data_IF_833072523393
#
_entry.id   IF_833072523393
#
_cell.length_a   1.000
_cell.length_b   1.000
_cell.length_c   1.000
_cell.angle_alpha   90.00
_cell.angle_beta   90.00
_cell.angle_gamma   90.00
#
_symmetry.space_group_name_H-M   'P 1'
#
loop_
_entity.id
_entity.type
_entity.pdbx_description
1 polymer ?
#
# COMPACT_ATOMS: atom_id res chain seq x y z
N UNK A 1 -56.23 -28.62 44.23
CA UNK A 1 -55.64 -29.20 43.34
C UNK A 1 -55.39 -28.75 42.19
N UNK A 2 -56.87 -28.43 41.88
CA UNK A 2 -57.08 -27.08 40.16
C UNK A 2 -56.63 -25.96 40.59
N UNK A 3 -57.06 -25.15 41.51
CA UNK A 3 -56.79 -23.55 41.85
C UNK A 3 -55.57 -23.42 41.55
N UNK A 4 -54.44 -24.33 42.59
CA UNK A 4 -53.19 -24.46 42.80
C UNK A 4 -52.26 -24.26 41.40
N UNK A 5 -52.87 -25.59 40.37
CA UNK A 5 -52.23 -25.21 38.71
C UNK A 5 -52.81 -24.21 38.37
N UNK A 6 -54.16 -23.69 38.40
CA UNK A 6 -54.09 -22.66 37.64
C UNK A 6 -53.99 -21.51 37.98
N UNK A 7 -53.29 -21.14 38.86
CA UNK A 7 -52.46 -20.06 39.27
C UNK A 7 -50.73 -20.33 38.96
N UNK A 8 -50.37 -21.24 39.17
CA UNK A 8 -49.16 -21.71 38.63
C UNK A 8 -48.90 -21.22 37.54
N UNK A 9 -50.17 -22.16 36.25
CA UNK A 9 -50.01 -21.76 34.89
C UNK A 9 -50.11 -20.31 34.48
N UNK A 10 -50.74 -19.67 35.06
CA UNK A 10 -51.09 -18.32 34.88
C UNK A 10 -49.64 -17.13 35.29
N UNK A 11 -48.79 -17.51 36.73
CA UNK A 11 -47.68 -16.72 36.84
C UNK A 11 -46.99 -17.13 35.40
N UNK A 12 -46.77 -18.64 35.40
CA UNK A 12 -46.02 -18.72 34.02
C UNK A 12 -46.33 -18.08 32.37
N UNK A 13 -47.70 -17.76 32.30
CA UNK A 13 -47.88 -17.17 31.19
C UNK A 13 -47.61 -15.91 31.07
N UNK A 14 -47.65 -15.16 32.63
CA UNK A 14 -46.93 -13.73 32.75
C UNK A 14 -45.77 -13.40 32.75
N UNK A 15 -45.37 -14.45 33.33
CA UNK A 15 -43.34 -13.99 32.94
C UNK A 15 -42.92 -14.14 32.35
N UNK A 16 -43.05 -15.25 31.70
CA UNK A 16 -42.14 -15.61 30.35
C UNK A 16 -42.37 -14.68 29.30
N UNK A 17 -43.48 -13.89 28.80
CA UNK A 17 -43.31 -12.59 27.85
C UNK A 17 -42.81 -11.33 28.33
N UNK A 18 -42.70 -11.56 29.97
CA UNK A 18 -41.92 -10.41 30.35
C UNK A 18 -40.32 -10.78 30.80
N UNK A 19 -40.16 -11.50 30.46
CA UNK A 19 -38.50 -11.77 30.08
C UNK A 19 -38.33 -11.65 28.96
N UNK A 20 -39.31 -12.26 27.77
CA UNK A 20 -38.85 -12.07 26.09
C UNK A 20 -39.15 -10.61 26.12
N UNK A 21 -40.01 -9.79 26.67
CA UNK A 21 -39.82 -8.19 26.51
C UNK A 21 -38.48 -7.10 26.77
N UNK A 22 -38.15 -7.88 28.05
CA UNK A 22 -36.76 -7.33 28.70
C UNK A 22 -35.80 -7.28 27.27
N UNK A 23 -35.53 -8.66 27.19
CA UNK A 23 -34.71 -9.26 26.01
C UNK A 23 -34.79 -8.17 24.76
N UNK A 24 -35.86 -8.64 24.30
CA UNK A 24 -36.33 -7.64 23.17
C UNK A 24 -36.13 -6.13 23.11
N UNK A 25 -35.84 -5.25 24.00
CA UNK A 25 -35.24 -3.99 24.77
C UNK A 25 -34.11 -3.85 24.91
N UNK A 26 -33.31 -4.86 25.78
CA UNK A 26 -32.34 -5.15 25.28
C UNK A 26 -31.49 -5.29 24.02
N UNK A 27 -32.44 -6.16 23.23
CA UNK A 27 -31.60 -5.82 21.93
C UNK A 27 -31.67 -4.70 20.58
N UNK A 28 -33.12 -4.04 20.98
CA UNK A 28 -33.41 -2.68 20.31
C UNK A 28 -32.37 -1.84 20.84
N UNK A 29 -31.88 -1.61 22.11
CA UNK A 29 -30.80 -0.42 22.66
C UNK A 29 -29.25 -0.54 21.93
N UNK A 30 -29.27 -2.67 21.84
CA UNK A 30 -27.69 -2.92 20.87
C UNK A 30 -27.69 -2.54 20.00
N UNK A 31 -28.92 -2.77 18.73
CA UNK A 31 -29.09 -2.36 17.76
C UNK A 31 -29.00 -0.86 17.01
N UNK A 32 -29.62 -0.53 18.17
CA UNK A 32 -30.13 1.39 18.09
C UNK A 32 -28.16 1.54 18.35
N UNK A 33 -27.07 1.34 19.36
CA UNK A 33 -25.70 1.81 19.51
C UNK A 33 -25.18 1.97 17.84
N UNK A 34 -25.48 -0.08 17.55
CA UNK A 34 -24.55 -0.13 16.13
C UNK A 34 -25.02 0.74 14.86
N UNK A 35 -26.34 1.47 14.69
CA UNK A 35 -27.11 2.15 13.91
C UNK A 35 -26.43 3.13 13.96
N UNK A 36 -26.45 3.89 15.16
CA UNK A 36 -26.05 5.81 15.05
C UNK A 36 -24.20 5.10 14.71
N UNK A 37 -23.37 4.73 15.47
CA UNK A 37 -22.34 4.54 14.71
C UNK A 37 -21.87 3.83 13.39
N UNK A 38 -22.87 2.99 12.96
CA UNK A 38 -23.09 3.17 11.06
C UNK A 38 -23.15 4.31 10.87
N UNK A 39 -24.49 5.11 10.91
CA UNK A 39 -24.86 6.43 10.49
C UNK A 39 -23.58 7.45 10.92
N UNK A 40 -23.07 7.29 11.90
CA UNK A 40 -21.63 8.36 11.76
C UNK A 40 -20.63 8.26 10.57
N UNK A 41 -20.58 6.87 10.66
CA UNK A 41 -19.27 6.68 9.61
C UNK A 41 -19.85 6.52 8.39
N UNK A 42 -20.99 6.62 7.98
CA UNK A 42 -22.01 6.67 6.73
C UNK A 42 -22.26 8.07 6.65
N UNK A 43 -22.43 8.86 7.71
CA UNK A 43 -22.34 10.56 7.88
C UNK A 43 -21.45 11.34 7.72
N UNK A 44 -20.55 10.89 8.27
CA UNK A 44 -19.10 10.95 7.85
C UNK A 44 -18.49 11.50 6.62
N UNK A 45 -18.92 12.60 6.13
CA UNK A 45 -18.75 13.29 5.00
C UNK A 45 -16.96 13.06 5.02
N UNK A 46 -16.96 12.17 3.73
CA UNK A 46 -15.36 11.99 3.67
C UNK A 46 -14.76 13.20 3.33
N UNK A 47 -14.39 14.04 4.29
CA UNK A 47 -13.28 15.85 4.28
C UNK A 47 -12.46 15.55 2.63
N UNK A 48 -12.06 14.20 2.39
CA UNK A 48 -11.05 14.13 1.58
C UNK A 48 -11.05 14.05 -0.23
N UNK A 49 -12.24 13.92 -0.19
CA UNK A 49 -13.19 13.91 -1.40
C UNK A 49 -13.55 15.01 -2.19
N UNK A 50 -12.64 15.95 -2.29
CA UNK A 50 -13.08 17.28 -2.97
C UNK A 50 -12.17 16.39 -4.28
N UNK A 51 -12.83 15.77 -5.38
CA UNK A 51 -12.73 15.17 -6.38
C UNK A 51 -12.39 16.37 -7.08
N UNK A 52 -11.23 16.93 -7.39
CA UNK A 52 -11.58 17.95 -8.14
C UNK A 52 -11.10 17.20 -9.55
N UNK A 53 -13.15 17.42 -10.14
CA UNK A 53 -13.03 17.61 -11.31
C UNK A 53 -13.58 15.70 -11.12
N UNK A 54 -13.87 14.65 -12.84
CA UNK A 54 -13.42 13.65 -13.39
C UNK A 54 -12.42 13.32 -13.50
N UNK A 55 -12.09 12.09 -13.64
CA UNK A 55 -10.43 11.97 -13.94
C UNK A 55 -10.41 12.46 -15.07
N UNK A 56 -9.69 12.95 -15.93
CA UNK A 56 -9.10 13.22 -17.19
C UNK A 56 -7.82 11.44 -17.62
N UNK A 57 -8.78 10.97 -18.46
CA UNK A 57 -7.76 9.77 -19.11
C UNK A 57 -6.87 10.33 -20.00
N UNK A 58 -6.21 11.58 -20.46
CA UNK A 58 -5.18 11.98 -21.30
C UNK A 58 -4.48 12.76 -20.73
N UNK A 59 -4.27 12.97 -19.74
CA UNK A 59 -3.40 13.46 -18.41
C UNK A 59 -2.04 12.45 -18.49
N UNK A 60 -0.72 12.43 -19.06
CA UNK A 60 -0.01 12.26 -18.43
C UNK A 60 1.06 12.92 -18.21
N UNK A 61 1.56 12.39 -16.77
CA UNK A 61 2.65 13.03 -16.16
C UNK A 61 4.06 12.29 -16.31
N UNK A 62 5.56 12.85 -16.31
CA UNK A 62 6.43 12.68 -15.98
C UNK A 62 6.38 11.51 -14.74
N UNK A 63 7.57 10.56 -14.76
CA UNK A 63 7.50 10.51 -12.70
C UNK A 63 8.61 10.96 -12.30
N UNK A 64 8.86 12.47 -12.57
CA UNK A 64 9.37 13.42 -11.73
C UNK A 64 8.83 13.50 -10.19
N UNK A 65 9.00 13.58 -9.41
CA UNK A 65 8.95 13.76 -8.15
C UNK A 65 9.94 14.55 -7.63
N UNK A 66 8.85 15.93 -6.49
CA UNK A 66 9.58 17.12 -6.22
C UNK A 66 8.77 17.28 -4.58
N UNK A 67 9.75 17.21 -3.53
CA UNK A 67 9.33 17.66 -2.23
C UNK A 67 9.98 19.17 -2.09
N UNK A 68 9.08 19.72 -1.77
CA UNK A 68 9.72 21.42 -1.15
C UNK A 68 8.72 21.69 0.16
N UNK A 69 9.96 21.78 0.97
CA UNK A 69 9.62 21.93 3.10
C UNK A 69 8.67 21.46 3.33
N UNK A 70 8.02 20.05 3.27
CA UNK A 70 7.08 19.24 3.09
C UNK A 70 7.29 19.19 5.25
N UNK A 71 6.15 19.68 6.01
CA UNK A 71 5.86 19.43 7.14
C UNK A 71 4.59 18.85 6.97
N UNK A 72 4.50 17.40 8.08
CA UNK A 72 3.45 16.93 8.04
C UNK A 72 3.47 16.11 9.51
N UNK A 73 2.57 16.73 10.19
CA UNK A 73 2.02 15.54 11.32
C UNK A 73 0.69 15.09 11.47
N UNK A 74 0.14 13.71 11.94
CA UNK A 74 -1.20 13.15 12.50
C UNK A 74 -1.56 13.75 12.85
N UNK A 75 -1.24 14.91 14.38
CA UNK A 75 -1.88 15.37 15.53
C UNK A 75 -1.09 16.78 15.25
N UNK A 76 -1.55 17.81 15.23
CA UNK A 76 -1.41 19.09 15.37
C UNK A 76 -0.50 19.02 16.21
N UNK A 77 0.03 18.73 17.34
CA UNK A 77 0.77 18.93 18.61
C UNK A 77 2.60 18.25 17.98
N UNK A 78 2.06 17.39 17.14
CA UNK A 78 3.49 16.48 17.02
C UNK A 78 3.87 16.34 15.51
N UNK A 79 4.66 16.79 14.57
CA UNK A 79 5.29 16.91 14.19
C UNK A 79 6.40 15.38 13.55
N UNK A 80 6.26 14.65 12.37
CA UNK A 80 6.62 13.42 11.69
C UNK A 80 7.41 13.74 10.64
N UNK A 81 6.85 14.45 9.96
CA UNK A 81 8.12 15.25 8.83
C UNK A 81 8.10 16.80 9.22
N UNK A 82 9.56 17.23 8.96
CA UNK A 82 9.88 18.37 9.43
C UNK A 82 11.11 19.37 8.25
N UNK A 83 10.36 20.02 7.30
CA UNK A 83 10.94 20.55 6.41
C UNK A 83 12.22 19.35 5.34
N UNK A 84 11.00 18.56 5.17
CA UNK A 84 11.62 17.89 4.20
C UNK A 84 11.59 18.21 2.64
N UNK A 85 12.81 18.45 1.98
CA UNK A 85 13.18 18.48 0.76
C UNK A 85 14.26 17.96 0.03
N UNK A 86 13.42 17.33 -1.06
CA UNK A 86 14.12 16.13 -1.99
C UNK A 86 13.45 16.81 -3.62
N UNK A 87 14.28 16.10 -4.86
CA UNK A 87 14.08 15.75 -5.94
C UNK A 87 14.16 14.49 -6.39
N UNK A 88 13.32 13.86 -6.88
CA UNK A 88 13.78 12.51 -7.76
C UNK A 88 13.50 12.79 -9.36
N UNK A 89 14.83 12.55 -10.14
CA UNK A 89 14.58 13.02 -11.54
C UNK A 89 13.80 11.62 -12.12
N UNK A 90 13.34 11.99 -13.11
CA UNK A 90 12.08 11.14 -13.99
C UNK A 90 13.06 9.54 -14.50
N UNK A 91 12.36 8.44 -14.14
CA UNK A 91 13.38 7.13 -14.77
C UNK A 91 14.58 7.10 -13.70
N UNK A 92 15.24 8.00 -12.59
CA UNK A 92 15.70 7.77 -11.33
C UNK A 92 15.31 6.31 -10.29
N UNK A 93 16.21 5.72 -9.85
CA UNK A 93 16.20 4.88 -8.43
C UNK A 93 16.72 5.47 -7.82
N UNK A 94 15.75 5.62 -6.79
CA UNK A 94 16.15 6.29 -5.61
C UNK A 94 15.43 5.56 -4.27
N UNK A 95 16.78 5.53 -3.47
CA UNK A 95 16.23 4.58 -1.92
C UNK A 95 16.31 5.60 -1.26
N UNK A 96 15.52 4.75 -0.18
CA UNK A 96 15.10 6.16 1.17
C UNK A 96 15.26 5.37 2.10
N UNK A 97 16.98 5.87 3.09
CA UNK A 97 17.04 5.20 3.91
C UNK A 97 16.56 6.02 5.56
N UNK A 98 16.84 5.35 6.56
CA UNK A 98 16.67 5.61 7.83
C UNK A 98 15.86 4.68 8.96
N UNK A 99 16.14 4.94 10.25
CA UNK A 99 15.93 3.73 11.51
C UNK A 99 14.20 3.76 11.10
N UNK A 100 13.94 2.20 11.77
CA UNK A 100 12.50 2.19 11.33
C UNK A 100 11.84 2.59 12.21
N UNK A 101 10.65 3.03 12.38
CA UNK A 101 9.75 3.42 13.37
C UNK A 101 9.72 5.60 13.13
N UNK A 102 10.99 5.63 13.15
CA UNK A 102 11.61 7.21 13.58
C UNK A 102 11.84 8.18 12.40
N UNK A 103 12.17 7.96 11.31
CA UNK A 103 12.38 8.15 10.43
C UNK A 103 11.83 9.17 9.52
N UNK A 104 10.26 8.47 9.47
CA UNK A 104 8.94 8.90 8.80
C UNK A 104 8.74 8.47 7.23
N UNK A 105 9.73 7.62 6.52
CA UNK A 105 9.71 7.01 6.01
C UNK A 105 8.04 6.18 5.27
N UNK A 106 7.33 5.61 5.93
CA UNK A 106 6.09 5.32 5.95
C UNK A 106 5.26 6.10 5.31
N UNK A 107 5.12 7.36 6.26
CA UNK A 107 4.37 8.54 6.54
C UNK A 107 4.90 9.49 5.11
N UNK A 108 6.26 9.50 4.84
CA UNK A 108 6.33 10.15 3.66
C UNK A 108 5.33 9.12 2.12
N UNK A 109 5.67 7.74 2.38
CA UNK A 109 4.64 7.21 0.92
C UNK A 109 2.91 7.48 1.15
N UNK A 110 2.79 7.57 2.35
CA UNK A 110 1.26 8.12 3.05
C UNK A 110 0.74 9.29 2.17
N UNK A 111 1.81 10.28 2.52
CA UNK A 111 1.86 11.46 1.41
C UNK A 111 2.09 11.37 -0.17
N UNK A 112 2.50 10.98 -0.05
CA UNK A 112 2.73 10.89 -2.09
C UNK A 112 1.48 9.94 -2.57
N UNK A 113 0.52 9.06 -1.96
CA UNK A 113 -0.32 8.73 -2.08
C UNK A 113 -1.62 9.41 -1.86
N UNK A 114 -1.45 10.80 -0.91
CA UNK A 114 -2.13 11.54 -0.68
C UNK A 114 -3.41 11.07 -0.11
N UNK A 115 -3.03 10.10 1.00
CA UNK A 115 -4.07 9.49 1.86
C UNK A 115 -4.08 10.81 3.30
N UNK A 116 -3.33 11.76 2.77
CA UNK A 116 -3.02 12.91 3.62
C UNK A 116 -2.56 14.22 3.25
N UNK A 117 -2.78 15.27 3.11
CA UNK A 117 -2.14 16.40 3.07
C UNK A 117 -1.23 16.90 3.68
N UNK A 118 -0.22 17.92 3.42
CA UNK A 118 0.96 18.39 3.99
C UNK A 118 0.29 19.24 4.90
N UNK A 119 1.05 19.34 5.86
CA UNK A 119 0.51 20.39 6.83
C UNK A 119 0.87 22.01 6.25
N UNK A 120 2.44 21.96 5.74
CA UNK A 120 3.02 23.06 5.09
C UNK A 120 3.92 22.41 3.85
N UNK A 121 4.41 23.08 2.71
CA UNK A 121 5.22 22.81 1.48
C UNK A 121 4.65 22.45 0.59
N UNK A 122 4.54 21.63 0.22
CA UNK A 122 4.24 20.94 -1.24
C UNK A 122 4.79 19.89 -2.21
N UNK A 123 4.12 18.61 -2.81
CA UNK A 123 4.81 17.50 -3.23
C UNK A 123 3.71 17.86 -4.36
N UNK A 124 5.06 17.90 -6.00
CA UNK A 124 4.58 17.65 -6.92
C UNK A 124 4.88 16.06 -7.56
N UNK A 125 3.96 15.72 -8.97
CA UNK A 125 4.86 14.89 -9.76
C UNK A 125 4.62 15.56 -11.36
N UNK A 126 5.30 15.59 -12.05
CA UNK A 126 5.47 15.62 -12.94
C UNK A 126 5.56 17.38 -13.71
N UNK A 127 6.09 17.70 -12.30
CA UNK A 127 5.84 19.27 -12.25
C UNK A 127 4.37 19.79 -11.60
N UNK A 128 3.45 19.20 -11.19
CA UNK A 128 1.74 19.63 -11.28
C UNK A 128 1.71 18.69 -9.75
N UNK A 129 1.65 19.89 -8.62
CA UNK A 129 1.49 19.42 -7.47
C UNK A 129 0.46 18.61 -6.98
N UNK A 130 0.14 17.58 -6.04
CA UNK A 130 -0.55 16.29 -6.52
C UNK A 130 -1.63 16.99 -5.72
N UNK A 131 -2.57 18.01 -5.26
CA UNK A 131 -3.40 18.59 -4.26
C UNK A 131 -4.00 19.14 -5.65
N UNK A 132 -3.12 19.23 -6.41
CA UNK A 132 -4.55 20.20 -7.85
C UNK A 132 -5.17 19.29 -9.23
N UNK A 133 -4.80 17.58 -8.23
CA UNK A 133 -5.64 16.23 -9.26
C UNK A 133 -6.07 15.88 -8.88
N UNK A 134 -7.41 15.17 -9.30
CA UNK A 134 -7.54 14.03 -9.01
C UNK A 134 -7.14 12.85 -8.44
N UNK A 135 -8.19 12.34 -7.19
CA UNK A 135 -6.98 11.12 -6.81
C UNK A 135 -6.92 10.30 -7.30
N UNK A 136 -8.11 9.85 -8.14
CA UNK A 136 -7.80 8.44 -9.21
C UNK A 136 -6.66 8.94 -10.58
N UNK A 137 -6.26 9.98 -10.72
CA UNK A 137 -5.55 10.58 -11.78
C UNK A 137 -4.02 10.48 -11.28
N UNK A 138 -4.05 11.07 -9.62
CA UNK A 138 -2.99 11.02 -8.98
C UNK A 138 -2.36 9.01 -8.65
N UNK A 139 -3.27 8.84 -8.45
CA UNK A 139 -2.97 6.95 -8.14
C UNK A 139 -2.64 6.09 -9.09
N UNK A 140 -3.65 6.57 -10.46
CA UNK A 140 -2.83 5.47 -11.27
C UNK A 140 -1.48 6.03 -12.02
N UNK A 141 -0.85 7.35 -11.57
CA UNK A 141 0.46 7.49 -12.36
C UNK A 141 1.22 6.88 -11.17
N UNK A 142 1.15 6.03 -9.81
CA UNK A 142 1.74 5.75 -8.86
C UNK A 142 1.28 4.07 -8.34
N UNK A 143 2.54 3.63 -8.99
CA UNK A 143 2.17 1.56 -8.30
C UNK A 143 2.75 1.40 -7.35
N UNK A 144 2.24 1.23 -6.31
CA UNK A 144 3.31 1.19 -4.57
C UNK A 144 3.12 -1.17 -4.48
N UNK A 145 3.93 -1.37 -4.15
CA UNK A 145 4.35 -2.86 -4.20
C UNK A 145 4.29 -2.99 -2.67
N UNK A 146 3.45 -3.03 -1.77
CA UNK A 146 3.17 -3.17 0.03
C UNK A 146 4.43 -4.51 0.30
N UNK A 147 5.00 -4.29 1.27
CA UNK A 147 5.58 -5.61 2.35
C UNK A 147 4.93 -6.46 2.02
N UNK A 148 3.64 -6.67 3.22
CA UNK A 148 2.69 -7.29 3.22
C UNK A 148 1.59 -8.00 1.77
N UNK A 149 1.95 -7.26 0.85
CA UNK A 149 1.49 -7.72 -0.47
C UNK A 149 0.00 -8.19 -0.08
N UNK A 150 -1.00 -7.54 0.26
CA UNK A 150 -2.49 -8.54 0.08
C UNK A 150 -2.70 -9.17 -0.44
N UNK A 151 -3.70 -9.86 -0.96
CA UNK A 151 -4.27 -10.70 -1.79
C UNK A 151 -5.44 -10.72 -1.95
N UNK A 152 -6.37 -9.91 -2.83
CA UNK A 152 -7.74 -10.01 -2.56
C UNK A 152 -8.46 -11.66 -2.97
N UNK A 153 -9.28 -12.38 -2.39
CA UNK A 153 -10.12 -13.51 -2.39
C UNK A 153 -10.68 -13.31 -4.01
N UNK A 154 -9.97 -14.26 -4.88
CA UNK A 154 -10.52 -14.60 -6.33
C UNK A 154 -8.93 -15.01 -7.33
N UNK A 155 -9.35 -15.29 -8.22
CA UNK A 155 -8.17 -15.83 -9.35
C UNK A 155 -7.26 -14.65 -9.43
N UNK A 156 -5.86 -14.69 -9.86
CA UNK A 156 -4.93 -14.48 -10.44
C UNK A 156 -5.03 -13.10 -11.07
N UNK A 157 -5.96 -13.24 -12.20
CA UNK A 157 -6.34 -12.08 -13.41
C UNK A 157 -7.45 -11.40 -12.25
N UNK A 158 -7.95 -11.50 -11.34
CA UNK A 158 -9.17 -10.68 -10.20
C UNK A 158 -7.85 -9.90 -9.04
N UNK A 159 -6.69 -10.05 -9.25
CA UNK A 159 -5.58 -9.83 -7.84
C UNK A 159 -5.22 -8.69 -9.35
N UNK A 160 -4.13 -9.34 -10.24
CA UNK A 160 -3.95 -7.97 -11.43
C UNK A 160 -4.83 -7.11 -11.89
N UNK A 161 -5.71 -7.71 -12.44
CA UNK A 161 -6.95 -6.33 -13.10
C UNK A 161 -7.62 -6.30 -11.85
N UNK A 162 -7.86 -4.88 -11.59
CA UNK A 162 -8.87 -4.23 -10.88
C UNK A 162 -10.65 -5.12 -11.01
N UNK A 163 -10.95 -5.38 -10.02
CA UNK A 163 -12.12 -6.08 -10.36
C UNK A 163 -13.32 -5.08 -10.71
N UNK A 164 -13.40 -3.71 -10.37
CA UNK A 164 -14.44 -2.66 -11.10
C UNK A 164 -13.77 -2.61 -12.27
N UNK A 165 -12.44 -2.93 -13.14
CA UNK A 165 -12.44 -2.73 -14.62
C UNK A 165 -13.13 -3.86 -15.47
N UNK A 166 -12.50 -4.79 -14.08
CA UNK A 166 -13.48 -6.43 -15.19
C UNK A 166 -14.95 -5.95 -15.38
N UNK A 167 -15.35 -5.54 -14.47
CA UNK A 167 -17.35 -5.72 -14.70
C UNK A 167 -17.62 -5.07 -15.59
N UNK A 168 -16.75 -3.94 -16.15
CA UNK A 168 -17.51 -3.12 -17.40
C UNK A 168 -16.79 -3.28 -18.43
N UNK A 169 -16.16 -4.48 -18.97
CA UNK A 169 -15.62 -4.80 -19.82
C UNK A 169 -16.28 -5.54 -20.80
N UNK A 170 -16.51 -5.67 -22.29
CA UNK A 170 -16.78 -6.95 -23.55
C UNK A 170 -15.79 -7.78 -23.26
N UNK A 171 -16.73 -8.69 -23.79
CA UNK A 171 -15.25 -9.75 -23.97
C UNK A 171 -14.21 -9.99 -24.69
N UNK A 172 -14.68 -9.16 -25.93
CA UNK A 172 -13.25 -8.56 -26.59
C UNK A 172 -11.79 -7.55 -25.89
N UNK A 173 -13.01 -7.09 -24.92
CA UNK A 173 -11.59 -6.26 -23.87
C UNK A 173 -11.30 -6.90 -22.70
N UNK A 174 -11.69 -8.19 -22.03
CA UNK A 174 -11.25 -9.10 -21.00
C UNK A 174 -10.39 -9.89 -21.64
N UNK A 175 -10.51 -10.24 -23.24
CA UNK A 175 -9.34 -11.39 -23.97
C UNK A 175 -8.26 -10.22 -23.88
N UNK A 176 -8.24 -9.33 -24.27
CA UNK A 176 -7.02 -8.46 -24.05
C UNK A 176 -6.33 -8.14 -22.83
N UNK A 177 -7.36 -7.99 -21.61
CA UNK A 177 -7.05 -7.77 -20.44
C UNK A 177 -6.58 -8.74 -19.93
N UNK A 178 -7.08 -10.08 -19.89
CA UNK A 178 -6.30 -11.38 -19.72
C UNK A 178 -4.55 -11.53 -20.34
N UNK A 179 -4.69 -11.78 -21.67
CA UNK A 179 -3.54 -11.37 -22.50
C UNK A 179 -2.02 -10.62 -21.67
N UNK A 180 -2.61 -9.33 -21.63
CA UNK A 180 -2.12 -8.52 -20.81
C UNK A 180 -1.80 -8.77 -19.58
N UNK A 181 -2.43 -9.22 -18.81
CA UNK A 181 -2.11 -9.61 -17.20
C UNK A 181 -1.16 -10.85 -17.48
N UNK A 182 -1.58 -11.78 -18.66
CA UNK A 182 -0.53 -13.05 -18.39
C UNK A 182 0.56 -12.61 -18.90
N UNK A 183 1.10 -12.13 -19.68
CA UNK A 183 2.40 -11.08 -19.98
C UNK A 183 3.07 -10.52 -18.74
N UNK A 184 2.10 -9.60 -18.07
CA UNK A 184 2.63 -8.93 -16.55
C UNK A 184 3.08 -10.04 -15.50
N UNK A 185 2.29 -11.05 -15.22
CA UNK A 185 2.73 -12.21 -14.65
C UNK A 185 3.45 -12.84 -15.15
N UNK A 186 4.14 -13.06 -16.35
CA UNK A 186 5.13 -13.46 -16.86
C UNK A 186 6.82 -13.28 -16.30
N UNK A 187 6.67 -11.32 -16.67
CA UNK A 187 7.60 -10.60 -16.33
C UNK A 187 7.75 -10.97 -15.12
N UNK A 188 6.74 -10.95 -13.80
CA UNK A 188 6.84 -11.58 -12.57
C UNK A 188 7.16 -12.39 -12.20
N UNK A 189 7.89 -13.19 -12.83
CA UNK A 189 7.84 -15.35 -12.58
C UNK A 189 6.25 -15.59 -12.27
N UNK A 190 5.56 -14.89 -12.36
CA UNK A 190 4.37 -15.57 -11.80
C UNK A 190 3.80 -17.62 -12.53
N UNK A 191 4.19 -17.36 -13.85
CA UNK A 191 3.37 -18.46 -14.57
C UNK A 191 3.72 -19.96 -13.99
N UNK A 192 4.86 -20.15 -13.59
CA UNK A 192 5.04 -21.26 -12.50
C UNK A 192 4.18 -21.86 -11.92
N UNK A 193 3.81 -20.82 -10.27
CA UNK A 193 3.30 -21.40 -9.51
C UNK A 193 1.21 -21.61 -10.23
N UNK A 194 1.61 -20.31 -11.21
CA UNK A 194 0.46 -19.73 -11.53
C UNK A 194 -0.74 -21.47 -12.64
N UNK A 195 -0.08 -21.93 -13.45
CA UNK A 195 0.17 -22.99 -14.10
C UNK A 195 -0.24 -23.99 -13.20
N UNK A 196 0.63 -24.17 -11.94
CA UNK A 196 0.03 -25.27 -11.28
C UNK A 196 -0.98 -25.81 -10.35
N UNK A 197 -1.67 -24.30 -10.75
CA UNK A 197 -3.14 -24.33 -9.79
C UNK A 197 -3.98 -23.98 -10.68
N UNK A 198 -4.30 -24.34 -12.50
CA UNK A 198 -5.05 -24.46 -13.40
C UNK A 198 -5.08 -22.78 -14.17
N UNK A 199 -4.24 -21.80 -13.98
CA UNK A 199 -3.88 -20.78 -14.62
C UNK A 199 -4.23 -19.45 -13.82
N UNK A 200 -4.92 -18.42 -14.84
CA UNK A 200 -4.85 -16.64 -14.22
C UNK A 200 -6.23 -16.56 -13.74
N UNK A 201 -7.65 -17.57 -14.61
CA UNK A 201 -8.59 -17.29 -14.04
C UNK A 201 -9.05 -18.23 -12.77
N UNK A 202 -8.39 -19.38 -12.33
CA UNK A 202 -8.51 -20.05 -11.08
C UNK A 202 -8.50 -19.84 -10.00
N UNK A 203 -9.20 -19.68 -8.86
CA UNK A 203 -8.83 -19.31 -8.06
C UNK A 203 -7.86 -19.81 -6.69
N UNK A 204 -6.94 -18.26 -6.47
CA UNK A 204 -5.88 -18.34 -5.83
C UNK A 204 -6.43 -18.95 -4.41
N UNK A 205 -5.40 -20.01 -4.15
CA UNK A 205 -5.55 -20.45 -2.55
C UNK A 205 -4.46 -19.85 -1.58
N UNK A 206 -4.20 -20.51 -0.48
CA UNK A 206 -2.57 -19.88 -0.16
C UNK A 206 -1.26 -19.65 -1.05
N UNK A 207 -0.93 -18.47 -0.82
CA UNK A 207 0.50 -18.02 -1.64
C UNK A 207 1.48 -18.04 -0.41
N UNK A 208 2.80 -18.50 -0.71
CA UNK A 208 3.69 -17.96 0.20
C UNK A 208 4.00 -16.90 -0.36
N UNK A 209 4.93 -15.86 1.06
CA UNK A 209 5.26 -14.80 0.81
C UNK A 209 5.79 -13.94 -0.68
N UNK A 210 6.83 -14.51 -0.90
CA UNK A 210 7.25 -14.56 -2.18
C UNK A 210 6.66 -14.81 -3.44
N UNK A 211 5.37 -15.27 -3.23
CA UNK A 211 4.30 -15.72 -4.11
C UNK A 211 3.43 -14.36 -4.21
N UNK A 212 3.23 -13.89 -3.21
CA UNK A 212 2.46 -12.90 -2.95
C UNK A 212 2.54 -11.42 -3.54
N UNK A 213 4.56 -11.34 -3.40
CA UNK A 213 4.87 -10.19 -3.61
C UNK A 213 5.57 -10.15 -5.39
N UNK A 214 5.48 -11.63 -5.91
CA UNK A 214 5.45 -11.76 -7.23
C UNK A 214 4.46 -11.05 -7.88
N UNK A 215 3.13 -11.52 -7.34
CA UNK A 215 1.62 -11.00 -7.96
C UNK A 215 1.64 -9.80 -7.65
N UNK A 216 2.20 -8.84 -6.40
CA UNK A 216 1.90 -7.77 -6.20
C UNK A 216 2.95 -6.82 -7.34
N UNK A 217 4.22 -7.23 -8.02
CA UNK A 217 5.01 -7.00 -9.26
C UNK A 217 4.11 -7.15 -10.32
N UNK A 218 3.31 -7.80 -10.43
CA UNK A 218 2.11 -8.14 -11.53
C UNK A 218 1.08 -7.45 -11.81
N UNK A 219 0.83 -6.66 -10.41
CA UNK A 219 -0.08 -5.91 -10.62
C UNK A 219 0.52 -4.71 -10.67
N UNK A 220 1.18 -4.20 -10.30
CA UNK A 220 2.30 -3.22 -10.40
C UNK A 220 2.48 -2.74 -12.00
N UNK A 221 3.20 -3.76 -12.48
CA UNK A 221 3.59 -3.75 -14.12
C UNK A 221 2.22 -3.79 -15.00
N UNK A 222 1.30 -4.02 -14.59
CA UNK A 222 -0.33 -3.89 -15.47
C UNK A 222 -0.97 -2.64 -15.34
N UNK A 223 -0.90 -2.08 -14.24
CA UNK A 223 -1.22 -0.28 -14.13
C UNK A 223 0.05 0.38 -14.64
N UNK A 224 1.20 -0.06 -14.87
CA UNK A 224 1.91 0.55 -16.00
C UNK A 224 2.23 2.11 -15.68
N UNK A 225 2.26 2.75 -14.12
CA UNK A 225 2.67 3.95 -13.72
C UNK A 225 3.78 4.07 -13.56
N UNK A 226 4.20 5.47 -14.22
CA UNK A 226 5.27 5.77 -14.00
C UNK A 226 6.39 5.94 -13.49
N UNK A 227 5.92 5.93 -12.18
CA UNK A 227 6.33 5.80 -10.70
C UNK A 227 6.25 4.50 -10.06
N UNK A 228 7.06 3.83 -9.56
CA UNK A 228 6.98 2.51 -8.80
C UNK A 228 7.67 2.57 -7.55
N UNK A 229 7.01 2.88 -6.04
CA UNK A 229 7.66 2.51 -5.06
C UNK A 229 6.79 1.11 -4.26
N UNK A 230 8.51 0.90 -4.13
CA UNK A 230 8.71 -0.66 -3.19
C UNK A 230 8.41 -0.48 -1.28
N UNK A 231 8.33 -0.90 -0.76
CA UNK A 231 8.07 -0.48 0.33
C UNK A 231 8.51 -1.97 1.11
N UNK A 232 9.81 -2.26 0.74
CA UNK A 232 10.99 -3.72 0.95
C UNK A 232 10.93 -4.15 2.31
N UNK A 233 10.34 -5.33 2.97
CA UNK A 233 11.26 -6.10 4.25
C UNK A 233 10.72 -7.52 3.59
N UNK A 234 11.71 -8.29 3.05
CA UNK A 234 11.76 -9.51 2.30
C UNK A 234 12.07 -10.79 3.43
N UNK A 235 12.40 -10.40 4.90
CA UNK A 235 13.48 -10.90 5.63
C UNK A 235 13.02 -12.03 5.95
N UNK A 236 11.55 -12.75 5.77
CA UNK A 236 11.18 -14.30 5.80
C UNK A 236 10.93 -14.59 4.42
N UNK A 237 11.96 -14.28 3.51
CA UNK A 237 11.83 -15.49 2.29
C UNK A 237 13.14 -16.21 2.20
N UNK A 238 12.50 -17.44 1.56
CA UNK A 238 13.65 -18.48 1.01
C UNK A 238 14.72 -17.74 -0.25
N UNK A 239 15.80 -18.25 -0.45
CA UNK A 239 16.88 -17.57 -1.14
C UNK A 239 16.34 -17.34 -2.59
N UNK A 240 15.99 -18.47 -3.06
CA UNK A 240 15.06 -18.87 -4.34
C UNK A 240 14.35 -18.19 -4.59
N UNK A 241 12.96 -17.77 -3.69
CA UNK A 241 12.08 -16.84 -4.31
C UNK A 241 12.79 -15.44 -3.71
N UNK A 242 13.56 -14.97 -2.81
CA UNK A 242 14.08 -14.11 -3.76
C UNK A 242 14.57 -13.28 -4.80
N UNK A 243 15.71 -14.53 -5.54
CA UNK A 243 16.09 -13.93 -6.38
C UNK A 243 15.07 -13.63 -7.47
N UNK A 244 14.22 -14.67 -7.54
CA UNK A 244 12.55 -14.80 -8.18
C UNK A 244 11.94 -13.04 -8.25
N UNK A 245 11.60 -12.50 -7.09
CA UNK A 245 11.38 -11.43 -6.65
C UNK A 245 12.36 -10.71 -7.41
N UNK A 246 13.48 -10.49 -7.08
CA UNK A 246 14.62 -9.61 -7.24
C UNK A 246 14.33 -8.97 -8.82
N UNK A 247 14.49 -10.17 -9.78
CA UNK A 247 14.71 -9.97 -11.21
C UNK A 247 13.03 -9.75 -12.10
N UNK A 248 12.00 -9.81 -10.86
CA UNK A 248 10.68 -9.42 -11.27
C UNK A 248 10.31 -7.85 -10.83
N UNK A 249 11.59 -7.27 -9.73
CA UNK A 249 11.51 -6.07 -9.49
C UNK A 249 12.45 -5.21 -10.50
N UNK A 250 13.44 -5.76 -11.27
CA UNK A 250 14.39 -4.64 -12.21
C UNK A 250 13.59 -4.85 -13.41
N UNK A 251 12.73 -6.09 -13.73
CA UNK A 251 11.93 -5.92 -14.73
C UNK A 251 10.75 -4.94 -14.91
N UNK A 252 10.35 -4.81 -13.34
CA UNK A 252 9.24 -3.74 -13.05
C UNK A 252 9.70 -2.23 -13.13
N UNK A 253 10.96 -2.21 -12.89
CA UNK A 253 11.39 -0.62 -12.95
C UNK A 253 12.24 -0.17 -14.47
N UNK A 254 12.47 -0.81 -15.17
CA UNK A 254 12.84 -0.72 -16.84
C UNK A 254 11.71 0.69 -16.82
N UNK A 255 12.05 1.85 -17.37
CA UNK A 255 11.56 2.99 -17.86
C UNK A 255 10.69 3.49 -17.01
N UNK A 256 11.22 3.76 -15.42
CA UNK A 256 10.15 3.91 -14.74
C UNK A 256 10.78 4.81 -13.49
N UNK A 257 10.30 5.74 -12.68
CA UNK A 257 11.13 6.47 -12.18
C UNK A 257 10.66 5.10 -10.60
N UNK A 258 11.40 4.73 -9.93
CA UNK A 258 11.81 3.63 -8.84
C UNK A 258 12.08 4.50 -7.59
N UNK A 259 11.24 4.12 -6.69
CA UNK A 259 11.23 4.68 -4.88
C UNK A 259 10.93 3.58 -4.03
N UNK A 260 12.35 3.11 -3.73
CA UNK A 260 12.77 1.98 -2.56
C UNK A 260 12.78 2.44 -0.97
N UNK A 261 12.04 2.09 -0.38
CA UNK A 261 12.20 1.76 1.00
C UNK A 261 12.92 1.02 1.26
N UNK A 262 14.64 1.69 1.52
CA UNK A 262 15.08 0.13 1.44
C UNK A 262 15.53 -0.17 3.37
N UNK A 263 15.03 -1.86 3.23
CA UNK A 263 16.08 -2.54 4.55
C UNK A 263 17.08 -3.26 3.71
N UNK A 264 17.59 -3.12 2.73
CA UNK A 264 19.07 -4.21 2.59
C UNK A 264 19.79 -3.58 1.62
N UNK A 265 20.53 -4.03 1.74
CA UNK A 265 21.89 -3.14 1.43
C UNK A 265 22.59 -3.11 -0.22
N UNK A 266 21.87 -4.27 -0.83
CA UNK A 266 22.04 -4.27 -2.44
C UNK A 266 21.13 -3.60 -2.89
N UNK A 267 19.75 -3.40 -2.53
CA UNK A 267 18.76 -2.27 -2.82
C UNK A 267 19.50 -0.76 -2.81
N UNK A 268 20.57 -0.65 -2.20
CA UNK A 268 20.77 0.77 -1.79
C UNK A 268 22.37 1.01 -2.52
N UNK A 269 22.47 0.35 -2.86
CA UNK A 269 24.27 0.25 -3.64
C UNK A 269 23.63 0.58 -5.17
N UNK A 270 22.80 0.36 -5.83
CA UNK A 270 22.50 0.26 -7.22
C UNK A 270 21.76 1.34 -7.52
N UNK A 271 21.42 2.49 -5.91
CA UNK A 271 20.68 3.29 -5.87
C UNK A 271 21.04 4.72 -7.20
N UNK A 272 20.28 5.41 -7.85
CA UNK A 272 21.26 6.81 -8.69
C UNK A 272 20.91 7.57 -7.45
N UNK A 273 20.21 8.05 -6.72
CA UNK A 273 19.92 8.68 -5.34
C UNK A 273 19.88 8.00 -4.34
N UNK A 274 20.44 7.90 -2.84
CA UNK A 274 19.61 7.52 -2.00
C UNK A 274 19.51 8.97 -1.01
N UNK A 275 18.56 8.90 -0.15
CA UNK A 275 18.02 9.87 0.51
C UNK A 275 18.12 9.20 2.15
N UNK A 276 19.00 9.88 3.14
CA UNK A 276 18.94 9.13 4.51
C UNK A 276 17.90 10.24 5.40
N UNK A 277 16.94 9.89 5.89
CA UNK A 277 15.90 10.12 7.03
C UNK A 277 16.21 10.03 8.16
N UNK A 278 16.32 10.71 8.80
CA UNK A 278 16.06 11.15 10.40
C UNK A 278 15.76 11.76 11.28
N UNK A 279 14.54 11.65 12.06
CA UNK A 279 13.73 12.09 12.93
C UNK A 279 12.79 13.29 12.03
N UNK A 280 11.92 12.72 10.76
CA UNK A 280 11.39 13.51 10.26
C UNK A 280 12.39 14.40 8.97
N UNK A 281 13.43 14.15 8.93
CA UNK A 281 14.21 15.47 8.34
C UNK A 281 14.94 14.58 7.52
N UNK A 282 15.32 15.20 5.96
CA UNK A 282 16.79 14.82 5.58
C UNK A 282 17.67 15.24 6.25
N UNK A 283 18.60 14.30 5.88
CA UNK A 283 19.58 14.24 7.07
C UNK A 283 21.13 14.63 5.48
N UNK A 284 21.20 13.78 4.89
CA UNK A 284 22.12 13.67 3.46
C UNK A 284 21.21 12.92 2.61
N UNK A 285 21.98 13.28 1.17
CA UNK A 285 21.76 12.87 -0.17
C UNK A 285 22.79 12.91 -0.66
N UNK A 286 22.66 11.47 -1.75
CA UNK A 286 23.50 11.58 -2.52
C UNK A 286 23.65 9.96 -3.17
N UNK A 287 25.06 9.67 -3.97
CA UNK A 287 24.95 8.29 -4.74
C UNK A 287 25.39 7.39 -3.24
N UNK A 288 25.79 6.13 -3.19
CA UNK A 288 26.43 5.85 -2.34
C UNK A 288 27.64 5.83 -2.28
N UNK A 289 28.53 5.53 -3.21
CA UNK A 289 29.67 6.19 -2.97
C UNK A 289 30.24 7.66 -2.42
N UNK A 290 29.36 8.64 -2.55
CA UNK A 290 29.31 9.72 -1.95
C UNK A 290 29.11 9.81 -0.51
N UNK A 291 27.69 8.95 -0.45
CA UNK A 291 27.86 8.89 1.05
C UNK A 291 28.51 8.05 2.37
N UNK A 292 28.75 6.85 1.35
CA UNK A 292 30.03 6.45 1.86
C UNK A 292 31.73 7.22 2.65
N UNK A 293 31.81 7.94 1.64
CA UNK A 293 33.01 8.68 1.68
C UNK A 293 32.72 9.86 2.42
N UNK A 294 31.85 10.76 2.44
CA UNK A 294 31.47 12.10 3.38
C UNK A 294 30.25 11.91 4.27
N UNK A 295 29.39 10.67 4.25
CA UNK A 295 28.47 10.78 5.04
C UNK A 295 28.59 10.63 6.48
N UNK A 296 27.71 11.18 7.58
CA UNK A 296 28.10 11.14 8.50
C UNK A 296 27.37 9.92 9.11
N UNK A 297 25.97 10.03 8.48
CA UNK A 297 24.75 9.07 9.61
C UNK A 297 24.77 7.92 8.33
N UNK A 298 24.86 7.97 7.03
CA UNK A 298 24.97 6.83 6.31
C UNK A 298 25.83 5.37 6.14
N UNK A 299 27.23 5.65 6.68
CA UNK A 299 27.71 4.38 6.65
C UNK A 299 27.40 4.20 8.45
N UNK A 300 26.63 4.58 9.36
CA UNK A 300 26.17 4.00 10.32
C UNK A 300 25.01 3.28 10.02
N UNK A 301 24.40 3.45 9.43
CA UNK A 301 23.16 2.76 8.86
C UNK A 301 23.29 1.48 7.87
N UNK A 302 24.22 2.07 7.06
CA UNK A 302 24.44 0.81 6.05
C UNK A 302 25.31 -0.17 7.35
N UNK A 303 26.15 -0.16 8.29
CA UNK A 303 26.42 -1.15 8.88
C UNK A 303 25.23 -1.57 9.77
N UNK A 304 24.33 -0.63 10.12
CA UNK A 304 23.55 -1.84 10.89
C UNK A 304 22.47 -2.45 9.91
N UNK A 305 22.66 -2.24 8.90
CA UNK A 305 21.51 -2.78 7.60
C UNK A 305 22.41 -3.84 7.58
N UNK A 306 24.04 -4.34 7.10
CA UNK A 306 24.37 -4.97 7.08
C UNK A 306 24.17 -6.66 8.08
N UNK A 307 24.12 -5.74 9.70
CA UNK A 307 24.68 -6.86 10.76
C UNK A 307 23.06 -7.40 10.54
N UNK A 308 21.77 -6.57 10.64
CA UNK A 308 20.52 -7.21 10.16
C UNK A 308 20.58 -8.65 9.29
N UNK A 309 21.60 -8.48 8.14
CA UNK A 309 21.33 -9.28 6.86
C UNK A 309 22.02 -10.84 7.86
N UNK A 310 23.02 -10.99 8.54
CA UNK A 310 23.54 -11.49 9.26
C UNK A 310 23.16 -12.48 10.35
N UNK A 311 22.39 -11.72 10.83
CA UNK A 311 21.47 -12.35 12.20
C UNK A 311 20.44 -13.16 12.33
N UNK A 312 20.10 -12.58 10.71
CA UNK A 312 18.71 -13.71 10.56
C UNK A 312 19.21 -15.16 9.59
N UNK A 313 20.49 -15.70 9.78
CA UNK A 313 20.73 -16.58 9.15
C UNK A 313 21.36 -17.38 10.06
N UNK A 314 21.62 -17.67 11.58
CA UNK A 314 21.46 -18.58 12.63
C UNK A 314 20.15 -19.51 12.34
#
# INVERSE_FOLDING_TARGET
MGQVTALQSLVRQTTTPLGSLVSAIAGLSAAATVSVRCAERLGAHTERDVEQGSPDPSLSLSGSLDVDRVHFGYNKDTLVLKDLSFSIPAGATAAIVGRSGSAGKSTLVRLLMRFYDPSRGSISLGGRDIRKLNIGDLRRHIAVVHQDSPVVPGSALTNIVYPSILRDMGDDERERALSRATECASQANCLEFLSDRGGMEETLGQLSGGQRQRLAIARALYRDAPVLILDESTSSLDTENQAQVQAAVEKASLGRTLIIIAHRLSTVRGADLVLVMDQGTLVESGTHSELMASGTLYPALYTELDGNNHSHSE
#
